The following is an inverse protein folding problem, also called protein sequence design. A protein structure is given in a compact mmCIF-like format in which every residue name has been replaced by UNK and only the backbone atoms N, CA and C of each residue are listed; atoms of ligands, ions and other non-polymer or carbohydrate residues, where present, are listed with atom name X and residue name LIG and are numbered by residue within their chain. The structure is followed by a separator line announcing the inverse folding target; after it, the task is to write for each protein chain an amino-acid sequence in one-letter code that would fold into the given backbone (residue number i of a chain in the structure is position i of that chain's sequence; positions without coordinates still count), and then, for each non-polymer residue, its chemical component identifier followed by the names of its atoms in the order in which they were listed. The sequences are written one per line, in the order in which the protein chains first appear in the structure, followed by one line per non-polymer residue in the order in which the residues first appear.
data_IF_144274544215
#
_entry.id   IF_144274544215
#
_cell.length_a   1.000
_cell.length_b   1.000
_cell.length_c   1.000
_cell.angle_alpha   90.00
_cell.angle_beta   90.00
_cell.angle_gamma   90.00
#
_symmetry.space_group_name_H-M   'P 1'
#
loop_
_entity.id
_entity.type
_entity.pdbx_description
1 polymer ?
#
# COMPACT_ATOMS: atom_id res chain seq x y z
N UNK A 1 3.32 -9.21 3.05
CA UNK A 1 3.89 -7.61 3.49
C UNK A 1 5.69 -7.43 3.27
N UNK A 2 5.97 -6.55 3.41
CA UNK A 2 7.35 -5.75 3.29
C UNK A 2 7.68 -5.36 4.51
N UNK A 3 9.17 -5.79 5.26
CA UNK A 3 9.54 -4.91 6.62
C UNK A 3 10.39 -4.47 6.27
N UNK A 4 10.92 -3.07 7.12
CA UNK A 4 12.39 -2.71 7.60
C UNK A 4 12.78 -3.77 8.86
N UNK A 5 13.71 -4.07 9.16
CA UNK A 5 14.56 -4.80 10.01
C UNK A 5 16.18 -4.68 9.95
N UNK A 6 16.31 -4.94 11.18
CA UNK A 6 17.49 -4.93 10.88
C UNK A 6 18.52 -6.53 10.53
N UNK A 7 19.65 -6.10 9.59
CA UNK A 7 20.14 -7.39 8.95
C UNK A 7 21.13 -7.57 9.22
N UNK A 8 21.97 -8.61 9.01
CA UNK A 8 22.92 -9.31 8.78
C UNK A 8 23.78 -9.05 7.41
N UNK A 9 25.00 -8.37 7.08
CA UNK A 9 25.05 -8.84 5.34
C UNK A 9 26.70 -8.82 5.91
N UNK A 10 26.49 -10.49 5.12
CA UNK A 10 27.92 -11.28 4.74
C UNK A 10 27.65 -11.53 3.26
N UNK A 11 29.02 -12.58 2.75
CA UNK A 11 28.81 -12.90 1.53
C UNK A 11 27.87 -13.96 1.08
N UNK A 12 26.79 -14.18 2.02
CA UNK A 12 25.90 -14.83 1.76
C UNK A 12 24.69 -14.11 2.05
N UNK A 13 24.72 -13.03 1.85
CA UNK A 13 23.51 -11.63 1.44
C UNK A 13 22.75 -11.53 2.57
N UNK A 14 21.57 -10.90 2.69
CA UNK A 14 21.22 -10.17 3.54
C UNK A 14 20.52 -11.26 4.24
N UNK A 15 20.50 -11.20 6.00
CA UNK A 15 20.20 -12.18 6.69
C UNK A 15 18.89 -11.16 7.91
N UNK A 16 18.03 -11.43 7.45
CA UNK A 16 16.87 -10.34 8.48
C UNK A 16 17.20 -10.97 9.86
N UNK A 17 17.37 -10.17 11.34
CA UNK A 17 16.89 -10.67 12.61
C UNK A 17 15.61 -10.77 13.12
N UNK A 18 15.35 -11.66 13.49
CA UNK A 18 14.27 -12.05 14.16
C UNK A 18 13.92 -11.22 15.24
N UNK A 19 12.58 -9.52 15.11
CA UNK A 19 12.63 -9.17 16.40
C UNK A 19 11.23 -9.54 17.11
N UNK A 20 10.60 -10.72 17.23
CA UNK A 20 9.34 -11.55 17.98
C UNK A 20 8.33 -10.67 17.60
N UNK A 21 7.34 -10.83 18.61
CA UNK A 21 6.22 -10.06 18.56
C UNK A 21 5.95 -9.29 19.02
N UNK A 22 5.15 -8.22 17.90
CA UNK A 22 5.17 -6.96 18.25
C UNK A 22 3.66 -6.99 19.21
N UNK A 23 4.25 -5.82 19.86
CA UNK A 23 2.87 -5.41 20.81
C UNK A 23 1.70 -4.74 19.70
N UNK A 24 0.67 -5.47 20.15
CA UNK A 24 -0.90 -5.57 18.86
C UNK A 24 -1.23 -3.95 18.77
N UNK A 25 -0.93 -3.10 19.16
CA UNK A 25 -1.21 -1.33 19.39
C UNK A 25 -0.70 -1.08 17.74
N UNK A 26 0.66 -1.62 18.27
CA UNK A 26 2.09 -1.52 16.59
C UNK A 26 1.76 -1.74 15.44
N UNK A 27 1.66 -3.57 16.30
CA UNK A 27 0.91 -4.44 14.78
C UNK A 27 -0.52 -3.70 13.70
N UNK A 28 -1.41 -3.32 14.50
CA UNK A 28 -2.45 -2.70 14.23
C UNK A 28 -2.17 -1.79 13.00
N UNK A 29 -1.72 -0.82 13.68
CA UNK A 29 -0.76 0.38 12.84
C UNK A 29 -0.14 0.80 11.71
N UNK A 30 0.98 -0.57 11.72
CA UNK A 30 1.11 -1.32 10.77
C UNK A 30 0.59 -1.43 9.98
N UNK A 31 -0.77 -2.93 10.02
CA UNK A 31 -1.45 -3.06 8.90
C UNK A 31 -2.09 -2.18 8.64
N UNK A 32 -2.64 -0.77 8.94
CA UNK A 32 -3.55 -0.09 8.58
C UNK A 32 -2.91 0.46 6.69
N UNK A 33 -1.44 0.04 7.38
CA UNK A 33 -0.39 1.24 6.04
C UNK A 33 -0.39 -0.32 5.03
N UNK A 34 -0.05 -1.81 5.86
CA UNK A 34 -0.09 -2.66 4.61
C UNK A 34 -1.15 -2.99 4.18
N UNK A 35 -2.38 -2.87 4.28
CA UNK A 35 -3.33 -2.91 3.90
C UNK A 35 -3.69 -2.34 2.37
N UNK A 36 -3.35 -0.73 2.46
CA UNK A 36 -3.17 -0.21 1.18
C UNK A 36 -2.34 -0.73 0.41
N UNK A 37 -1.11 -1.24 0.84
CA UNK A 37 0.17 -1.40 -0.37
C UNK A 37 -0.27 -2.77 -0.83
N UNK A 38 -0.89 -3.89 -0.28
CA UNK A 38 -1.33 -4.89 -0.44
C UNK A 38 -2.34 -4.87 -1.92
N UNK A 39 -3.62 -3.51 -1.54
CA UNK A 39 -4.27 -3.39 -2.96
C UNK A 39 -4.06 -2.79 -3.53
N UNK A 40 -2.91 -1.75 -3.56
CA UNK A 40 -1.79 -1.31 -4.63
C UNK A 40 -1.59 -2.55 -5.34
N UNK A 41 -0.43 -3.63 -4.69
CA UNK A 41 0.27 -4.61 -5.29
C UNK A 41 -1.32 -5.81 -6.19
N UNK A 42 -2.36 -5.54 -5.88
CA UNK A 42 -3.14 -6.15 -5.98
C UNK A 42 -3.93 -5.76 -7.28
N UNK A 43 -3.94 -4.25 -7.68
CA UNK A 43 -4.17 -3.24 -8.65
C UNK A 43 -3.57 -4.13 -9.68
N UNK A 44 -2.10 -4.07 -9.31
CA UNK A 44 -1.14 -3.81 -10.37
C UNK A 44 -1.35 -5.69 -10.81
N UNK A 45 -1.32 -6.23 -10.42
CA UNK A 45 -1.26 -7.67 -10.74
C UNK A 45 -2.51 -7.73 -11.37
N UNK A 46 -3.73 -7.22 -11.49
CA UNK A 46 -4.86 -7.91 -11.56
C UNK A 46 -5.43 -7.17 -12.68
N UNK A 47 -5.12 -6.12 -12.58
CA UNK A 47 -5.53 -4.49 -13.87
C UNK A 47 -6.46 -3.77 -13.04
N UNK A 48 -7.37 -4.41 -12.16
CA UNK A 48 -8.59 -3.93 -11.60
C UNK A 48 -8.80 -2.91 -11.09
N UNK A 49 -9.27 -1.35 -12.00
CA UNK A 49 -9.00 -0.10 -10.94
C UNK A 49 -9.82 -0.37 -9.46
N UNK A 50 -10.77 -0.72 -9.66
CA UNK A 50 -11.44 -1.40 -8.28
C UNK A 50 -10.53 -0.87 -6.81
N UNK A 51 -9.24 -1.71 -7.19
CA UNK A 51 -8.53 -2.08 -6.36
C UNK A 51 -7.82 -0.65 -5.44
N UNK A 52 -7.58 -0.03 -6.43
CA UNK A 52 -6.97 1.37 -6.16
C UNK A 52 -7.78 2.21 -5.71
N UNK A 53 -8.79 2.44 -6.40
CA UNK A 53 -9.93 3.16 -4.88
C UNK A 53 -9.63 2.65 -3.81
N UNK A 54 -9.73 1.08 -3.23
CA UNK A 54 -10.14 0.66 -2.17
C UNK A 54 -8.91 1.22 -1.39
N UNK A 55 -7.50 1.26 -1.56
CA UNK A 55 -5.99 1.08 -1.27
C UNK A 55 -6.35 2.63 -0.65
N UNK A 56 -6.10 4.04 -1.82
CA UNK A 56 -6.69 5.59 -1.46
C UNK A 56 -7.67 5.30 -0.29
N UNK A 57 -8.98 4.34 -0.08
CA UNK A 57 -9.94 4.56 0.78
C UNK A 57 -9.67 4.22 2.52
N UNK A 58 -8.28 3.33 2.18
CA UNK A 58 -7.90 2.96 3.02
C UNK A 58 -6.93 3.55 4.07
N UNK A 59 -6.23 4.56 3.53
CA UNK A 59 -4.89 5.24 3.57
C UNK A 59 -5.52 6.40 4.75
N UNK A 60 -4.66 6.08 5.67
CA UNK A 60 -5.20 7.10 7.72
C UNK A 60 -5.28 8.51 7.06
N UNK A 61 -4.39 9.10 6.00
CA UNK A 61 -4.63 10.16 5.92
C UNK A 61 -5.22 11.08 5.03
N UNK A 62 -5.41 9.85 3.77
CA UNK A 62 -6.67 10.47 2.68
C UNK A 62 -8.00 10.58 2.82
N UNK A 63 -7.98 9.13 4.03
CA UNK A 63 -9.61 8.99 4.53
C UNK A 63 -9.56 10.44 6.17
N UNK A 64 -8.92 10.72 6.30
CA UNK A 64 -9.30 11.53 7.07
C UNK A 64 -9.47 12.66 6.96
N UNK A 65 -8.86 13.31 6.14
CA UNK A 65 -9.37 14.58 4.50
C UNK A 65 -10.04 14.60 3.77
N UNK A 66 -10.69 13.81 3.46
CA UNK A 66 -11.78 13.28 2.27
C UNK A 66 -12.62 12.89 2.25
N UNK A 67 -14.06 12.87 1.25
CA UNK A 67 -15.14 11.88 1.47
C UNK A 67 -14.87 10.84 0.61
N UNK A 68 -15.08 9.97 0.53
CA UNK A 68 -15.37 8.57 -0.56
C UNK A 68 -14.93 9.28 -2.11
N UNK A 69 -16.60 10.16 -2.25
CA UNK A 69 -16.31 10.85 -3.40
C UNK A 69 -15.63 11.00 -4.01
N UNK A 70 -14.62 12.23 -2.96
CA UNK A 70 -13.50 13.37 -3.33
C UNK A 70 -12.57 12.38 -3.61
N UNK A 71 -12.26 11.16 -3.10
CA UNK A 71 -11.09 10.30 -2.86
C UNK A 71 -11.38 9.67 -4.49
N UNK A 72 -12.63 8.96 -4.53
CA UNK A 72 -12.83 8.53 -6.26
C UNK A 72 -12.73 9.52 -7.25
N UNK A 73 -12.96 10.80 -7.46
CA UNK A 73 -12.40 11.59 -7.92
C UNK A 73 -10.93 12.16 -7.90
N UNK A 74 -10.35 12.29 -7.10
CA UNK A 74 -9.00 12.10 -6.99
C UNK A 74 -7.99 11.45 -7.46
N UNK A 75 -8.40 9.70 -7.68
CA UNK A 75 -7.74 8.19 -7.97
C UNK A 75 -8.49 8.71 -9.51
N UNK A 76 -9.26 9.11 -10.07
CA UNK A 76 -9.49 9.19 -11.62
C UNK A 76 -8.59 10.54 -12.11
N UNK A 77 -8.23 11.41 -11.49
CA UNK A 77 -7.45 12.43 -11.65
C UNK A 77 -5.92 11.70 -11.81
N UNK A 78 -5.24 11.45 -10.64
CA UNK A 78 -4.19 10.73 -10.51
C UNK A 78 -3.75 9.63 -11.66
N UNK A 79 -4.66 8.76 -12.38
CA UNK A 79 -4.64 8.10 -13.28
C UNK A 79 -4.74 8.49 -14.64
N UNK A 80 -5.71 9.52 -14.98
CA UNK A 80 -5.28 10.11 -15.80
C UNK A 80 -3.97 11.32 -16.36
N UNK A 81 -3.46 11.70 -15.20
CA UNK A 81 -2.27 12.61 -15.34
C UNK A 81 -1.17 11.92 -15.18
N UNK A 82 -1.21 10.19 -14.60
CA UNK A 82 0.02 9.59 -15.04
C UNK A 82 -0.16 8.82 -16.70
N UNK A 83 -1.40 8.24 -16.85
CA UNK A 83 -1.31 7.73 -18.37
C UNK A 83 -0.50 6.65 -18.23
N UNK A 84 -0.13 6.76 -19.27
CA UNK A 84 1.04 5.43 -19.96
C UNK A 84 1.88 4.98 -19.24
N UNK A 85 2.37 5.59 -18.45
CA UNK A 85 2.77 5.48 -17.09
C UNK A 85 2.66 4.10 -16.12
N UNK A 86 1.12 4.24 -16.21
CA UNK A 86 0.79 2.91 -15.76
C UNK A 86 0.25 2.11 -16.27
N UNK A 87 -0.31 0.78 -15.60
CA UNK A 87 -0.81 -0.59 -16.64
C UNK A 87 -1.92 0.10 -17.10
N UNK A 88 -2.30 -0.65 -18.24
CA UNK A 88 -3.79 -0.37 -18.20
C UNK A 88 -5.12 -0.76 -17.66
N UNK A 89 -5.20 0.13 -16.43
CA UNK A 89 -6.78 -1.06 -15.77
C UNK A 89 -8.42 -0.50 -16.14
N UNK A 90 -8.74 -1.59 -16.24
CA UNK A 90 -9.95 -2.05 -16.59
C UNK A 90 -10.83 -1.42 -14.82
#
# INVERSE_FOLDING_TARGET
CCVEVPCLVDRNGVQPVAIGQLPPQLAALMQTNINVQSLTVEAALTGKREHIYHAAMLDPHTAAELSLDQIWNLVDDLIAAHGDWLPAYS
#
